data_IF_617940492131
#
_entry.id   IF_617940492131
#
_cell.length_a   1.000
_cell.length_b   1.000
_cell.length_c   1.000
_cell.angle_alpha   90.00
_cell.angle_beta   90.00
_cell.angle_gamma   90.00
#
_symmetry.space_group_name_H-M   'P 1'
#
loop_
_entity.id
_entity.type
_entity.pdbx_description
1 polymer ?
#
# COMPACT_ATOMS: atom_id res chain seq x y z
N UNK A 1 -4.90 17.02 7.85
CA UNK A 1 -3.29 16.41 7.21
C UNK A 1 -3.35 16.00 6.32
N UNK A 2 -2.14 16.50 5.21
CA UNK A 2 -1.89 16.04 3.95
C UNK A 2 -0.37 15.44 3.93
N UNK A 3 -0.23 13.75 3.14
CA UNK A 3 0.94 13.46 2.72
C UNK A 3 1.47 13.83 1.17
N UNK A 4 1.97 14.35 1.29
CA UNK A 4 2.60 14.17 -0.48
C UNK A 4 4.17 12.65 -0.44
N UNK A 5 3.75 11.72 -1.04
CA UNK A 5 4.46 10.54 -1.70
C UNK A 5 4.19 10.59 -3.19
N UNK A 6 5.13 10.04 -3.82
CA UNK A 6 5.34 9.65 -5.33
C UNK A 6 4.93 8.27 -5.38
N UNK A 7 5.22 7.35 -4.47
CA UNK A 7 5.23 5.90 -4.29
C UNK A 7 4.55 5.38 -2.86
N UNK A 8 4.11 4.53 -3.14
CA UNK A 8 3.43 3.94 -1.77
C UNK A 8 4.37 3.24 -0.41
N UNK A 9 5.60 3.34 -0.77
CA UNK A 9 6.77 2.97 -0.36
C UNK A 9 7.32 4.33 0.28
N UNK A 10 7.41 5.68 0.05
CA UNK A 10 7.23 7.10 0.35
C UNK A 10 6.52 7.42 1.72
N UNK A 11 4.96 6.68 0.78
CA UNK A 11 3.96 7.10 1.78
C UNK A 11 3.72 6.05 3.15
N UNK A 12 4.42 5.04 2.87
CA UNK A 12 4.47 4.24 4.51
C UNK A 12 5.15 4.49 5.37
N UNK A 13 6.48 5.38 4.71
CA UNK A 13 7.73 5.73 5.69
C UNK A 13 7.24 7.27 6.24
N UNK A 14 6.36 7.61 5.58
CA UNK A 14 6.11 9.12 6.07
C UNK A 14 4.97 8.55 7.09
N UNK A 15 4.00 8.17 7.23
CA UNK A 15 3.35 7.16 8.14
C UNK A 15 4.02 6.81 8.95
N UNK A 16 4.93 6.49 9.12
CA UNK A 16 5.69 5.48 10.26
C UNK A 16 6.41 6.40 11.22
N UNK A 17 7.15 7.45 9.92
CA UNK A 17 7.49 8.96 11.44
C UNK A 17 6.82 9.37 12.24
N UNK A 18 5.12 9.33 11.92
CA UNK A 18 4.13 9.92 12.04
C UNK A 18 3.59 9.41 13.36
N UNK A 19 4.65 7.92 13.85
CA UNK A 19 3.71 6.69 14.74
C UNK A 19 2.92 6.17 14.49
N UNK A 20 2.46 6.02 13.08
CA UNK A 20 1.48 4.55 12.66
C UNK A 20 2.30 3.45 12.65
N UNK A 21 1.47 2.20 13.11
CA UNK A 21 2.34 1.35 12.92
C UNK A 21 1.85 0.69 11.42
N UNK A 22 3.09 -0.51 10.98
CA UNK A 22 3.20 -0.84 9.52
C UNK A 22 1.92 -2.13 10.23
N UNK A 23 0.82 -2.65 9.96
CA UNK A 23 0.06 -3.55 10.65
C UNK A 23 0.16 -4.71 9.07
N UNK A 24 0.45 -4.67 7.94
CA UNK A 24 1.35 -5.63 7.04
C UNK A 24 2.18 -4.97 5.96
N UNK A 25 3.40 -6.14 5.32
CA UNK A 25 3.69 -5.11 4.03
C UNK A 25 3.74 -6.70 3.28
N UNK A 26 2.99 -6.43 2.07
CA UNK A 26 2.34 -7.04 1.07
C UNK A 26 2.77 -7.88 -0.06
N UNK A 27 4.00 -8.35 -0.60
CA UNK A 27 4.29 -8.79 -1.83
C UNK A 27 3.49 -9.05 -2.77
N UNK A 28 3.01 -8.55 -3.53
CA UNK A 28 2.28 -8.51 -4.53
C UNK A 28 2.94 -9.79 -5.63
N UNK A 29 2.21 -10.79 -5.95
CA UNK A 29 3.00 -11.69 -7.42
C UNK A 29 2.59 -10.95 -8.54
N UNK A 30 1.43 -9.90 -8.70
CA UNK A 30 0.80 -9.44 -9.60
C UNK A 30 0.63 -8.31 -9.70
N UNK A 31 0.54 -6.96 -10.51
CA UNK A 31 -0.35 -6.29 -9.93
C UNK A 31 -2.00 -6.14 -9.47
N UNK A 32 -2.47 -5.56 -8.92
CA UNK A 32 -3.39 -5.48 -8.39
C UNK A 32 -4.42 -5.13 -9.79
N UNK A 33 -5.42 -6.07 -10.32
CA UNK A 33 -6.53 -5.73 -10.93
C UNK A 33 -7.70 -5.74 -10.56
N UNK A 34 -8.55 -5.45 -11.69
CA UNK A 34 -10.29 -5.17 -11.13
C UNK A 34 -10.79 -6.02 -12.30
N UNK A 35 -11.83 -6.74 -11.69
CA UNK A 35 -12.37 -7.68 -11.77
C UNK A 35 -13.97 -7.64 -11.31
N UNK A 36 -15.18 -7.55 -11.96
CA UNK A 36 -16.68 -7.50 -11.99
C UNK A 36 -16.83 -6.48 -10.48
N UNK A 37 -15.95 -5.48 -10.86
CA UNK A 37 -16.14 -3.70 -9.98
C UNK A 37 -15.07 -4.60 -8.32
N UNK A 38 -14.63 -5.34 -8.01
CA UNK A 38 -13.54 -5.64 -7.42
C UNK A 38 -12.11 -5.87 -7.51
N UNK A 39 -11.46 -4.83 -6.86
CA UNK A 39 -10.13 -5.52 -6.65
C UNK A 39 -9.49 -6.42 -6.22
N UNK A 40 -8.58 -7.02 -6.92
CA UNK A 40 -8.37 -8.71 -6.49
C UNK A 40 -6.88 -8.26 -7.02
N UNK A 41 -6.29 -8.50 -5.54
CA UNK A 41 -4.58 -8.85 -5.54
C UNK A 41 -4.41 -9.94 -5.61
N UNK A 42 -3.44 -10.71 -5.84
CA UNK A 42 -2.40 -12.10 -5.46
C UNK A 42 -1.27 -11.68 -4.98
N UNK A 43 -0.96 -12.16 -3.65
CA UNK A 43 -0.35 -12.18 -2.73
C UNK A 43 0.64 -13.40 -2.34
N UNK A 44 1.65 -13.62 -2.48
CA UNK A 44 2.67 -14.88 -2.28
C UNK A 44 2.64 -15.02 -0.53
#
# INVERSE_FOLDING_TARGET
MTIQAETLVQLTEALKERGLNLVADIHFTRAPYRQNHRWICAVA
#
